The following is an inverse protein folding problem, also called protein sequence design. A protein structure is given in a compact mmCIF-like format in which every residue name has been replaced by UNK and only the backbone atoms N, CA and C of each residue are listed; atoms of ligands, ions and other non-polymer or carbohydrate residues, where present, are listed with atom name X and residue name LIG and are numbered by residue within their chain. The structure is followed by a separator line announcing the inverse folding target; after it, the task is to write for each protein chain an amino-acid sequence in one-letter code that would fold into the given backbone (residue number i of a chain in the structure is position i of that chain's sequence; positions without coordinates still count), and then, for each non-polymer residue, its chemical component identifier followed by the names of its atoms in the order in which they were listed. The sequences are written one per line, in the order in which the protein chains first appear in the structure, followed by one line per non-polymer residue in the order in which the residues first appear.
data_IF_466660053923
#
_entry.id   IF_466660053923
#
_cell.length_a   1.000
_cell.length_b   1.000
_cell.length_c   1.000
_cell.angle_alpha   90.00
_cell.angle_beta   90.00
_cell.angle_gamma   90.00
#
_symmetry.space_group_name_H-M   'P 1'
#
loop_
_entity.id
_entity.type
_entity.pdbx_description
1 polymer ?
#
# COMPACT_ATOMS: atom_id res chain seq x y z
N UNK A 1 7.27 26.40 -26.09
CA UNK A 1 6.82 26.92 -24.81
C UNK A 1 7.72 26.37 -23.85
N UNK A 2 8.02 27.21 -22.96
CA UNK A 2 8.74 26.93 -21.92
C UNK A 2 8.01 26.41 -20.40
N UNK A 3 8.29 25.63 -20.05
CA UNK A 3 7.59 24.94 -18.78
C UNK A 3 8.19 25.04 -17.38
N UNK A 4 8.07 25.13 -16.25
CA UNK A 4 8.09 24.60 -15.33
C UNK A 4 7.68 23.78 -14.28
N UNK A 5 8.20 22.25 -13.96
CA UNK A 5 7.50 21.26 -13.64
C UNK A 5 8.57 20.67 -12.13
N UNK A 6 7.96 20.62 -11.18
CA UNK A 6 8.34 20.03 -9.74
C UNK A 6 7.05 19.37 -8.85
N UNK A 7 6.81 19.29 -7.88
CA UNK A 7 5.64 18.60 -6.72
C UNK A 7 4.88 19.60 -6.53
N UNK A 8 3.27 19.36 -6.36
CA UNK A 8 2.60 19.80 -6.04
C UNK A 8 2.60 20.82 -4.71
N UNK A 9 3.24 20.24 -3.76
CA UNK A 9 3.33 21.32 -2.50
C UNK A 9 2.95 22.50 -2.14
N UNK A 10 2.94 23.31 -1.45
CA UNK A 10 1.91 24.61 -1.15
C UNK A 10 3.57 25.63 -1.61
N UNK A 11 4.67 25.20 -1.14
CA UNK A 11 5.77 25.72 -1.38
C UNK A 11 6.05 26.40 -2.94
N UNK A 12 5.72 24.76 -3.43
CA UNK A 12 6.45 25.39 -4.84
C UNK A 12 5.16 25.62 -5.96
N UNK A 13 3.53 24.81 -5.98
CA UNK A 13 2.83 25.26 -6.03
C UNK A 13 2.10 27.20 -6.16
N UNK A 14 2.64 27.57 -4.38
CA UNK A 14 1.90 28.60 -4.68
C UNK A 14 1.74 29.73 -5.14
N UNK A 15 0.17 30.20 -5.71
CA UNK A 15 0.30 31.48 -6.60
C UNK A 15 1.10 32.70 -6.12
N UNK A 16 1.40 32.73 -4.83
CA UNK A 16 1.78 34.20 -4.09
C UNK A 16 3.15 34.35 -3.79
N UNK A 17 3.28 33.53 -2.96
CA UNK A 17 5.13 33.30 -2.67
C UNK A 17 6.20 32.10 -2.67
N UNK A 18 4.98 30.63 -3.52
CA UNK A 18 5.82 29.62 -3.63
C UNK A 18 6.96 29.83 -5.09
N UNK A 19 7.73 28.84 -5.38
CA UNK A 19 8.49 28.58 -6.36
C UNK A 19 8.20 29.15 -7.83
N UNK A 20 6.58 28.58 -8.04
CA UNK A 20 6.13 29.10 -9.40
C UNK A 20 6.23 30.30 -9.64
N UNK A 21 5.39 31.01 -8.30
CA UNK A 21 5.21 32.83 -8.64
C UNK A 21 6.86 33.69 -8.75
N UNK A 22 7.88 33.02 -8.19
CA UNK A 22 9.34 33.38 -7.83
C UNK A 22 9.84 33.48 -9.19
N UNK A 23 9.51 32.04 -10.33
CA UNK A 23 9.98 32.43 -11.46
C UNK A 23 9.25 33.05 -12.57
N UNK A 24 7.86 33.19 -12.25
CA UNK A 24 7.24 33.50 -13.19
C UNK A 24 7.17 34.90 -13.21
N UNK A 25 7.75 35.87 -12.16
CA UNK A 25 8.29 37.20 -12.06
C UNK A 25 9.60 37.17 -12.68
N UNK A 26 10.65 36.49 -12.52
CA UNK A 26 11.91 36.31 -13.58
C UNK A 26 11.28 35.65 -15.56
N UNK A 27 10.36 35.32 -15.31
CA UNK A 27 10.10 35.01 -16.71
C UNK A 27 8.48 34.38 -16.97
N UNK A 28 7.86 35.39 -17.05
CA UNK A 28 6.27 35.43 -17.32
C UNK A 28 5.65 33.96 -18.65
N UNK A 29 6.59 33.81 -19.22
CA UNK A 29 6.43 32.65 -20.70
C UNK A 29 6.43 31.31 -19.84
N UNK A 30 7.55 31.23 -18.38
CA UNK A 30 7.42 30.01 -18.10
C UNK A 30 6.56 29.08 -17.02
N UNK A 31 5.44 28.49 -17.80
CA UNK A 31 4.31 28.45 -17.39
C UNK A 31 4.59 27.03 -15.95
N UNK A 32 3.55 27.00 -15.20
CA UNK A 32 3.54 26.01 -14.36
C UNK A 32 2.69 24.50 -14.91
N UNK A 33 3.80 24.07 -14.67
CA UNK A 33 2.96 22.28 -14.83
C UNK A 33 3.07 21.33 -13.64
N UNK A 34 1.89 20.91 -13.11
CA UNK A 34 1.94 19.89 -11.90
C UNK A 34 2.62 18.64 -12.18
N UNK A 35 3.60 17.85 -11.41
CA UNK A 35 3.84 16.60 -11.48
C UNK A 35 2.87 15.46 -11.94
N UNK A 36 2.90 14.76 -12.76
CA UNK A 36 2.11 14.23 -12.88
C UNK A 36 2.05 12.69 -12.18
N UNK A 37 3.25 12.33 -12.17
CA UNK A 37 3.80 11.11 -10.51
C UNK A 37 2.95 11.89 -9.26
N UNK A 38 3.26 12.78 -8.74
CA UNK A 38 2.99 13.55 -8.00
C UNK A 38 1.24 13.52 -7.87
N UNK A 39 0.52 14.15 -9.00
CA UNK A 39 -0.51 13.98 -8.52
C UNK A 39 -1.39 12.44 -8.62
N UNK A 40 -0.62 11.45 -9.04
CA UNK A 40 -1.18 9.98 -8.98
C UNK A 40 -0.86 9.37 -7.87
N UNK A 41 0.12 9.69 -6.92
CA UNK A 41 0.39 9.63 -5.57
C UNK A 41 -0.71 10.66 -4.71
N UNK A 42 -1.22 11.44 -4.95
CA UNK A 42 -2.36 11.80 -4.29
C UNK A 42 -3.39 10.83 -4.20
N UNK A 43 -3.93 11.01 -5.75
CA UNK A 43 -4.79 9.80 -5.79
C UNK A 43 -4.79 8.74 -5.01
N UNK A 44 -3.90 8.37 -4.91
CA UNK A 44 -4.21 6.65 -4.13
C UNK A 44 -4.19 7.03 -2.75
N UNK A 45 -3.22 8.14 -2.11
CA UNK A 45 -3.35 8.05 -0.94
C UNK A 45 -4.64 8.77 -0.50
N UNK A 46 -5.81 9.55 -1.13
CA UNK A 46 -6.47 9.34 -1.03
C UNK A 46 -7.88 8.25 -0.37
N UNK A 47 -7.84 7.70 -1.69
CA UNK A 47 -8.30 6.31 -1.96
C UNK A 47 -7.91 4.97 -0.70
N UNK A 48 -6.55 5.13 -0.39
CA UNK A 48 -6.43 4.93 0.70
C UNK A 48 -7.06 4.90 2.04
N UNK A 49 -7.74 6.04 2.32
CA UNK A 49 -8.32 6.80 3.16
C UNK A 49 -9.72 7.26 2.71
N UNK A 50 -10.10 6.27 1.46
CA UNK A 50 -11.82 6.49 0.99
C UNK A 50 -13.19 5.68 2.58
N UNK A 51 -12.63 4.34 3.02
CA UNK A 51 -13.38 4.35 4.07
C UNK A 51 -12.31 3.63 5.23
N UNK A 52 -13.60 3.30 6.61
CA UNK A 52 -12.86 2.79 7.86
C UNK A 52 -12.18 1.54 7.44
N UNK A 53 -12.53 0.61 6.64
CA UNK A 53 -12.22 -0.77 6.00
C UNK A 53 -10.83 -0.53 5.76
N UNK A 54 -10.53 0.21 4.68
CA UNK A 54 -9.11 0.50 3.77
C UNK A 54 -8.15 0.95 5.10
N UNK A 55 -8.56 2.27 5.86
CA UNK A 55 -7.67 2.59 6.88
C UNK A 55 -7.59 2.10 8.01
N UNK A 56 -8.30 0.92 8.34
CA UNK A 56 -8.13 0.11 9.24
C UNK A 56 -7.27 -1.24 8.72
N UNK A 57 -7.25 -1.65 7.42
CA UNK A 57 -6.13 -2.49 6.85
C UNK A 57 -5.41 -1.95 6.23
N UNK A 58 -4.57 -1.08 6.25
CA UNK A 58 -3.07 -0.28 6.17
C UNK A 58 -2.63 0.15 7.43
N UNK A 59 -3.72 0.76 8.38
CA UNK A 59 -3.28 0.50 9.64
C UNK A 59 -2.30 -0.92 10.26
N UNK A 60 -3.45 -1.81 10.33
CA UNK A 60 -2.50 -3.33 10.41
C UNK A 60 -1.58 -3.43 9.69
N UNK A 61 -1.22 -3.25 8.54
CA UNK A 61 -0.05 -3.53 8.09
C UNK A 61 1.23 -2.61 8.63
N UNK A 62 0.58 -1.89 8.58
CA UNK A 62 1.42 -0.55 9.50
C UNK A 62 1.89 -1.29 11.30
N UNK A 63 0.88 -1.43 11.76
CA UNK A 63 1.39 -2.24 12.91
C UNK A 63 1.95 -3.49 12.97
N UNK A 64 1.79 -4.63 11.99
CA UNK A 64 2.87 -5.63 11.65
C UNK A 64 4.36 -5.45 11.89
N UNK A 65 4.59 -4.19 10.92
CA UNK A 65 5.56 -3.75 10.79
C UNK A 65 6.53 -3.37 11.84
N UNK A 66 5.83 -2.09 12.39
CA UNK A 66 6.55 -1.31 13.98
C UNK A 66 6.55 -2.65 15.24
N UNK A 67 5.68 -3.93 14.90
CA UNK A 67 5.66 -4.83 15.57
C UNK A 67 7.03 -5.50 15.67
N UNK A 68 7.20 -6.30 13.96
CA UNK A 68 8.73 -6.59 14.47
C UNK A 68 9.83 -6.16 14.40
N UNK A 69 9.84 -5.01 13.36
CA UNK A 69 10.87 -4.00 13.45
C UNK A 69 11.17 -3.25 14.72
N UNK A 70 10.23 -3.22 15.90
CA UNK A 70 10.62 -2.38 17.21
C UNK A 70 11.17 -3.23 18.10
N UNK A 71 11.93 -4.67 18.02
CA UNK A 71 12.79 -5.33 18.41
C UNK A 71 13.48 -6.31 17.66
N UNK A 72 15.02 -6.37 17.71
CA UNK A 72 15.86 -7.03 17.12
C UNK A 72 15.48 -8.89 17.27
N UNK A 73 14.94 -9.07 18.64
CA UNK A 73 14.96 -10.19 18.85
C UNK A 73 13.13 -10.90 18.19
N UNK A 74 12.29 -9.81 18.18
CA UNK A 74 10.74 -10.13 17.12
C UNK A 74 11.09 -10.37 16.00
N UNK A 75 12.23 -9.46 15.33
CA UNK A 75 12.82 -9.60 13.85
C UNK A 75 13.48 -10.63 13.74
N UNK A 76 14.34 -11.50 14.50
CA UNK A 76 14.90 -12.54 14.04
C UNK A 76 13.75 -13.74 14.41
N UNK A 77 13.02 -13.72 15.21
CA UNK A 77 12.37 -14.97 15.33
C UNK A 77 11.17 -14.57 13.78
N UNK A 78 11.37 -13.83 13.16
CA UNK A 78 10.63 -13.11 12.31
C UNK A 78 11.30 -14.45 10.80
N UNK A 79 12.47 -14.06 10.67
CA UNK A 79 13.38 -14.44 9.76
C UNK A 79 14.12 -16.34 9.96
N UNK A 80 13.59 -16.32 11.53
CA UNK A 80 13.52 -17.87 11.56
C UNK A 80 12.38 -18.98 10.79
N UNK A 81 11.60 -17.96 10.64
CA UNK A 81 10.07 -17.98 9.89
C UNK A 81 10.11 -18.23 8.23
N UNK A 82 10.80 -17.22 7.77
CA UNK A 82 11.19 -16.82 6.53
C UNK A 82 12.23 -16.33 6.73
N UNK A 83 13.49 -17.11 5.87
CA UNK A 83 14.88 -16.19 5.76
C UNK A 83 14.71 -15.01 4.43
N UNK A 84 15.29 -14.10 4.51
CA UNK A 84 15.43 -13.20 4.06
C UNK A 84 14.00 -12.19 3.44
N UNK A 85 13.07 -12.51 4.41
CA UNK A 85 11.95 -11.65 4.41
C UNK A 85 12.21 -10.07 4.95
N UNK A 86 11.64 -9.04 3.74
CA UNK A 86 11.74 -7.64 4.73
C UNK A 86 10.53 -7.37 4.79
N UNK A 87 9.75 -7.15 5.69
CA UNK A 87 8.81 -6.35 5.89
C UNK A 87 9.39 -4.83 5.89
N UNK A 88 8.08 -4.03 5.14
CA UNK A 88 8.32 -2.36 4.60
C UNK A 88 7.25 -1.73 5.47
N UNK A 89 8.13 -0.46 5.78
CA UNK A 89 6.56 0.54 6.53
C UNK A 89 6.19 1.33 5.53
N UNK A 90 4.87 1.32 5.88
CA UNK A 90 3.43 2.18 4.92
C UNK A 90 4.32 3.97 5.28
N UNK A 91 4.35 4.29 3.47
CA UNK A 91 4.92 6.02 3.84
C UNK A 91 3.52 6.45 3.06
N UNK A 92 3.88 7.67 3.74
CA UNK A 92 2.53 8.66 3.36
C UNK A 92 2.94 9.40 2.49
N UNK A 93 3.65 9.63 2.24
CA UNK A 93 4.67 10.37 0.88
C UNK A 93 4.92 9.65 -0.15
N UNK A 94 5.07 8.78 -0.12
CA UNK A 94 5.93 7.59 -1.18
C UNK A 94 4.57 5.91 -1.25
N UNK A 95 3.62 6.39 -1.90
CA UNK A 95 2.89 5.13 -2.00
C UNK A 95 3.54 4.02 -2.56
N UNK A 96 4.46 4.23 -3.53
CA UNK A 96 5.26 2.66 -3.95
C UNK A 96 5.72 2.12 -2.56
N UNK A 97 5.87 2.13 -1.72
CA UNK A 97 6.32 1.77 -0.66
C UNK A 97 5.11 0.75 0.13
N UNK A 98 3.69 0.97 -0.34
CA UNK A 98 2.98 0.28 -0.17
C UNK A 98 2.92 -0.99 -1.05
N UNK A 99 3.09 -0.74 -1.86
CA UNK A 99 3.10 -1.97 -2.90
C UNK A 99 3.85 -3.10 -2.32
N UNK A 100 5.24 -2.67 -1.79
CA UNK A 100 6.06 -3.40 -1.34
C UNK A 100 6.01 -4.44 0.01
N UNK A 101 5.28 -3.42 0.92
CA UNK A 101 4.73 -3.91 2.07
C UNK A 101 3.67 -5.07 1.87
N UNK A 102 3.12 -4.75 1.00
CA UNK A 102 1.61 -5.42 0.38
C UNK A 102 2.21 -6.85 0.04
N UNK A 103 3.15 -6.88 -0.76
CA UNK A 103 3.85 -8.15 -1.50
C UNK A 103 4.55 -8.70 -0.37
N UNK A 104 5.48 -8.33 0.64
CA UNK A 104 6.08 -8.96 1.69
C UNK A 104 4.90 -9.65 2.68
N UNK A 105 4.26 -9.57 2.39
CA UNK A 105 2.76 -9.85 3.37
C UNK A 105 2.04 -11.11 2.84
N UNK A 106 1.58 -10.16 1.24
CA UNK A 106 0.57 -11.40 0.93
C UNK A 106 1.71 -12.66 0.50
N UNK A 107 2.68 -12.63 0.43
CA UNK A 107 3.71 -13.57 -0.08
C UNK A 107 3.86 -14.54 1.36
N UNK A 108 3.94 -14.13 2.42
CA UNK A 108 4.26 -14.73 3.57
C UNK A 108 3.38 -14.82 4.71
N UNK A 109 2.72 -14.80 4.53
CA UNK A 109 1.30 -14.37 5.18
C UNK A 109 1.12 -15.78 6.50
N UNK A 110 1.11 -16.77 6.20
CA UNK A 110 1.12 -18.01 6.72
C UNK A 110 2.30 -17.81 7.36
N UNK A 111 3.82 -17.70 7.09
CA UNK A 111 4.92 -17.58 7.75
C UNK A 111 5.03 -16.47 9.14
N UNK A 112 4.60 -15.25 8.29
CA UNK A 112 4.39 -14.00 9.77
C UNK A 112 3.48 -14.18 10.61
N UNK A 113 1.96 -14.98 10.39
CA UNK A 113 1.47 -15.36 11.24
C UNK A 113 1.73 -16.35 12.53
N UNK A 114 2.90 -17.56 11.73
CA UNK A 114 3.76 -18.77 11.83
C UNK A 114 4.70 -17.77 13.56
N UNK A 115 5.51 -16.68 12.73
CA UNK A 115 6.24 -15.90 13.57
C UNK A 115 5.46 -15.53 14.87
N UNK A 116 4.15 -14.54 14.70
CA UNK A 116 3.31 -14.10 15.25
C UNK A 116 2.93 -15.26 16.53
N UNK A 117 2.27 -16.37 16.05
CA UNK A 117 2.08 -17.30 17.32
C UNK A 117 3.20 -17.95 18.00
N UNK A 118 5.04 -18.20 17.57
CA UNK A 118 5.91 -18.25 18.61
C UNK A 118 6.20 -17.33 19.48
N UNK A 119 5.82 -16.07 18.73
CA UNK A 119 5.67 -15.19 19.96
C UNK A 119 4.92 -14.52 21.18
N UNK A 120 3.66 -14.99 20.87
CA UNK A 120 2.34 -15.37 21.60
C UNK A 120 2.17 -16.78 22.66
N UNK A 121 3.33 -18.00 21.99
CA UNK A 121 3.62 -19.15 22.88
C UNK A 121 4.45 -19.06 23.65
N UNK A 122 5.64 -18.10 23.14
CA UNK A 122 6.77 -17.69 24.01
C UNK A 122 6.37 -17.28 26.08
N UNK A 123 6.22 -18.16 27.11
CA UNK A 123 6.28 -17.71 28.12
C UNK A 123 7.19 -17.00 28.72
N UNK A 124 8.61 -16.73 28.18
CA UNK A 124 9.20 -16.29 28.32
C UNK A 124 9.39 -14.40 28.54
N UNK A 125 8.46 -14.31 27.22
CA UNK A 125 7.71 -13.35 27.18
C UNK A 125 6.77 -12.19 27.68
N UNK A 126 7.26 -10.78 28.27
CA UNK A 126 5.59 -10.23 29.10
C UNK A 126 4.82 -10.29 28.42
N UNK A 127 3.38 -9.82 29.05
CA UNK A 127 2.31 -10.30 28.47
C UNK A 127 1.92 -9.10 27.65
N UNK A 128 2.26 -8.05 27.76
CA UNK A 128 1.93 -7.11 26.86
C UNK A 128 2.41 -7.63 25.28
N UNK A 129 3.92 -8.09 25.00
CA UNK A 129 4.23 -8.41 24.05
C UNK A 129 3.36 -9.41 23.37
N UNK A 130 3.04 -10.46 23.93
CA UNK A 130 2.24 -11.57 23.59
C UNK A 130 1.37 -11.46 23.39
N UNK A 131 0.08 -10.35 24.21
CA UNK A 131 -1.05 -9.53 23.59
C UNK A 131 -0.79 -9.05 22.77
N UNK A 132 -0.30 -8.35 22.07
CA UNK A 132 0.04 -7.47 20.59
C UNK A 132 0.28 -8.41 19.74
N UNK A 133 0.94 -9.90 19.75
CA UNK A 133 1.09 -10.35 19.40
C UNK A 133 -0.34 -11.41 18.70
N UNK A 134 -1.34 -12.01 20.09
CA UNK A 134 -1.90 -11.97 19.52
C UNK A 134 -3.21 -11.69 19.14
N UNK A 135 -3.12 -9.91 19.36
CA UNK A 135 -4.25 -9.45 18.49
C UNK A 135 -4.03 -9.06 17.06
N UNK A 136 -2.78 -9.26 16.47
CA UNK A 136 -2.32 -8.75 15.30
C UNK A 136 -2.41 -10.53 14.49
N UNK A 137 -2.31 -11.48 15.44
CA UNK A 137 -3.01 -12.86 14.79
C UNK A 137 -4.21 -13.00 14.04
N UNK A 138 -5.42 -12.75 15.30
CA UNK A 138 -6.69 -12.16 14.90
C UNK A 138 -7.28 -11.46 13.95
N UNK A 139 -6.24 -9.99 13.60
CA UNK A 139 -6.59 -9.19 12.48
C UNK A 139 -5.77 -10.16 11.13
N UNK A 140 -5.03 -10.41 11.17
CA UNK A 140 -4.40 -11.19 9.98
C UNK A 140 -4.88 -12.72 9.27
N UNK A 141 -6.00 -13.02 10.56
CA UNK A 141 -6.90 -14.02 10.40
C UNK A 141 -8.23 -14.15 10.37
N UNK A 142 -8.55 -12.70 9.68
CA UNK A 142 -9.83 -11.99 9.27
C UNK A 142 -10.04 -12.26 7.88
N UNK A 143 -11.24 -13.06 7.23
CA UNK A 143 -11.29 -13.08 5.78
C UNK A 143 -11.22 -11.64 5.31
N UNK A 144 -12.40 -10.58 6.33
CA UNK A 144 -11.66 -9.15 5.73
C UNK A 144 -10.31 -8.59 5.62
N UNK A 145 -9.81 -8.82 5.85
CA UNK A 145 -8.42 -8.50 5.92
C UNK A 145 -7.83 -9.26 4.75
N UNK A 146 -7.87 -10.36 4.44
CA UNK A 146 -7.25 -11.52 3.59
C UNK A 146 -8.15 -10.93 2.15
N UNK A 147 -9.11 -10.97 2.26
CA UNK A 147 -9.91 -10.04 1.12
C UNK A 147 -8.99 -8.65 0.22
N UNK A 148 -9.22 -7.48 1.24
CA UNK A 148 -8.46 -6.25 1.13
C UNK A 148 -7.06 -6.78 0.87
N UNK A 149 -5.91 -7.64 1.30
CA UNK A 149 -4.91 -7.79 0.79
C UNK A 149 -4.77 -8.15 -0.48
N UNK A 150 -5.68 -9.36 -1.06
CA UNK A 150 -5.57 -9.27 -2.40
C UNK A 150 -6.07 -7.82 -3.12
N UNK A 151 -7.46 -7.63 -2.85
CA UNK A 151 -7.48 -6.17 -3.38
C UNK A 151 -6.88 -5.15 -3.79
N UNK A 152 -6.27 -4.69 -2.59
CA UNK A 152 -5.40 -3.80 -2.77
C UNK A 152 -4.08 -3.84 -3.37
N UNK A 153 -3.16 -5.54 -3.63
CA UNK A 153 -2.39 -5.38 -3.92
C UNK A 153 -2.61 -5.53 -4.95
N UNK A 154 -3.25 -5.96 -6.01
CA UNK A 154 -4.10 -5.37 -7.30
C UNK A 154 -4.30 -4.51 -8.28
N UNK A 155 -5.09 -3.40 -7.05
CA UNK A 155 -5.10 -2.00 -7.35
C UNK A 155 -3.69 -1.29 -7.45
N UNK A 156 -3.17 -1.53 -6.49
CA UNK A 156 -1.75 -1.19 -6.38
C UNK A 156 -0.67 -1.37 -7.31
N UNK A 157 -0.85 -2.42 -8.32
CA UNK A 157 0.33 -3.21 -8.95
C UNK A 157 -0.13 -2.83 -10.29
N UNK A 158 -1.40 -2.50 -11.07
CA UNK A 158 -2.01 -1.95 -11.72
C UNK A 158 -1.39 -0.77 -11.81
N UNK A 159 -1.72 0.80 -10.30
CA UNK A 159 -1.30 1.83 -10.49
C UNK A 159 0.12 1.59 -10.69
N UNK A 160 1.65 1.05 -10.31
CA UNK A 160 2.89 1.04 -10.41
C UNK A 160 3.41 1.03 -11.39
N UNK A 161 2.50 0.18 -12.29
CA UNK A 161 3.45 0.69 -13.64
C UNK A 161 3.00 1.53 -14.43
N UNK A 162 2.01 2.47 -13.94
CA UNK A 162 1.52 3.79 -14.38
C UNK A 162 2.52 4.68 -13.60
N UNK A 163 2.83 4.51 -12.62
CA UNK A 163 3.93 5.41 -11.97
C UNK A 163 4.78 5.37 -12.17
N UNK A 164 5.62 4.20 -12.57
CA UNK A 164 7.27 3.99 -13.08
C UNK A 164 7.19 4.46 -14.87
N UNK A 165 6.16 3.94 -15.24
CA UNK A 165 6.12 4.88 -16.59
C UNK A 165 6.17 6.85 -17.11
N UNK A 166 5.59 6.91 -15.70
CA UNK A 166 5.30 8.56 -15.34
C UNK A 166 6.52 9.59 -14.81
N UNK A 167 7.47 8.46 -14.49
CA UNK A 167 8.80 9.28 -14.06
C UNK A 167 9.99 8.85 -14.59
N UNK A 168 9.89 7.93 -15.98
CA UNK A 168 10.92 7.84 -16.58
C UNK A 168 10.98 9.44 -17.40
N UNK A 169 12.64 9.73 -18.01
CA UNK A 169 12.67 11.03 -18.68
C UNK A 169 12.20 11.20 -19.55
N UNK A 170 12.37 10.03 -20.60
CA UNK A 170 12.02 9.77 -21.32
C UNK A 170 10.40 9.66 -21.82
N UNK A 171 9.59 9.76 -20.66
CA UNK A 171 8.20 9.32 -21.55
C UNK A 171 7.67 10.34 -22.46
N UNK A 172 6.61 9.93 -23.38
CA UNK A 172 6.29 10.32 -24.36
C UNK A 172 4.52 10.44 -23.83
N UNK A 173 4.24 12.02 -24.11
CA UNK A 173 2.86 12.71 -23.14
C UNK A 173 1.72 11.44 -24.15
N UNK A 174 1.59 11.29 -25.11
CA UNK A 174 0.88 9.89 -25.77
C UNK A 174 0.41 9.00 -24.89
N UNK A 175 1.61 8.26 -24.59
CA UNK A 175 2.07 6.76 -23.72
C UNK A 175 1.29 7.33 -22.10
N UNK A 176 2.06 8.36 -21.95
CA UNK A 176 1.27 8.54 -20.27
C UNK A 176 -0.18 8.56 -20.47
N UNK A 177 -0.54 9.43 -21.60
CA UNK A 177 -2.40 9.91 -21.48
C UNK A 177 -2.69 8.09 -21.63
N UNK A 178 -2.18 7.43 -22.20
CA UNK A 178 -2.93 6.18 -22.93
C UNK A 178 -3.06 5.18 -21.61
N UNK A 179 -1.53 4.94 -21.21
CA UNK A 179 -1.47 4.22 -19.90
C UNK A 179 -2.57 4.52 -18.35
N UNK A 180 -2.34 5.35 -18.43
CA UNK A 180 -3.64 5.75 -17.33
C UNK A 180 -5.08 5.53 -18.19
N UNK A 181 -5.46 5.49 -19.23
CA UNK A 181 -6.70 5.54 -19.79
C UNK A 181 -6.62 4.22 -19.56
N UNK A 182 -5.28 3.17 -19.61
CA UNK A 182 -5.76 1.52 -19.51
C UNK A 182 -5.49 1.37 -17.93
N UNK A 183 -4.97 1.79 -17.09
CA UNK A 183 -5.40 1.88 -15.30
C UNK A 183 -6.50 1.61 -14.74
N UNK A 184 -7.38 3.29 -15.88
CA UNK A 184 -8.63 3.12 -15.30
C UNK A 184 -9.59 1.97 -15.80
N UNK A 185 -9.28 1.69 -17.31
CA UNK A 185 -10.33 0.73 -17.70
C UNK A 185 -10.24 -0.53 -16.74
N UNK A 186 -8.73 -1.17 -16.66
CA UNK A 186 -8.59 -1.74 -15.63
C UNK A 186 -9.07 -2.09 -14.46
N UNK A 187 -9.12 -0.82 -13.77
CA UNK A 187 -9.85 -0.55 -12.26
C UNK A 187 -11.23 -0.87 -12.79
N UNK A 188 -11.83 -0.02 -13.67
CA UNK A 188 -13.03 -0.15 -14.03
C UNK A 188 -13.38 -1.83 -14.43
N UNK A 189 -12.82 -2.49 -14.99
CA UNK A 189 -13.26 -4.34 -15.30
C UNK A 189 -12.79 -4.82 -14.03
N UNK A 190 -12.06 -4.43 -13.04
CA UNK A 190 -12.42 -5.03 -11.42
C UNK A 190 -13.07 -5.12 -10.55
N UNK A 191 -14.76 -4.37 -11.38
CA UNK A 191 -15.42 -4.06 -10.58
C UNK A 191 -16.85 -4.70 -11.39
N UNK A 192 -16.13 -5.67 -12.62
CA UNK A 192 -17.05 -6.61 -12.78
C UNK A 192 -17.37 -7.62 -11.52
N UNK A 193 -18.67 -8.44 -11.67
CA UNK A 193 -18.72 -9.81 -10.92
C UNK A 193 -17.80 -11.09 -11.18
N UNK A 194 -17.55 -11.27 -12.00
CA UNK A 194 -16.53 -11.86 -12.60
C UNK A 194 -15.09 -11.83 -12.00
N UNK A 195 -14.62 -10.33 -11.94
CA UNK A 195 -13.27 -10.20 -11.56
C UNK A 195 -13.45 -10.42 -10.20
N UNK A 196 -14.83 -9.54 -9.25
CA UNK A 196 -14.96 -9.61 -8.03
C UNK A 196 -14.65 -11.70 -7.33
N UNK A 197 -15.21 -12.21 -8.09
CA UNK A 197 -15.48 -13.67 -7.70
C UNK A 197 -13.85 -14.46 -8.03
N UNK A 198 -12.98 -13.45 -9.03
CA UNK A 198 -11.93 -14.22 -9.07
C UNK A 198 -10.65 -13.76 -8.03
N UNK A 199 -11.11 -12.46 -7.32
CA UNK A 199 -10.19 -12.09 -6.47
C UNK A 199 -11.05 -12.71 -4.99
N UNK A 200 -11.94 -12.88 -4.49
CA UNK A 200 -12.55 -14.02 -3.55
C UNK A 200 -12.29 -15.48 -3.80
N UNK A 201 -12.26 -15.74 -4.77
CA UNK A 201 -11.33 -17.17 -4.76
C UNK A 201 -10.03 -17.23 -4.34
N UNK A 202 -9.19 -16.06 -5.05
CA UNK A 202 -8.02 -16.15 -4.40
C UNK A 202 -7.64 -15.62 -3.11
N UNK A 203 -8.39 -14.64 -2.18
CA UNK A 203 -8.40 -14.70 -1.02
C UNK A 203 -8.71 -16.10 0.02
N UNK A 204 -10.09 -16.70 -0.69
CA UNK A 204 -10.39 -18.33 0.21
C UNK A 204 -9.35 -18.75 0.09
N UNK A 205 -8.51 -18.82 -0.85
CA UNK A 205 -7.22 -19.74 -0.99
C UNK A 205 -6.07 -19.47 -0.14
N UNK A 206 -6.01 -18.19 0.24
CA UNK A 206 -4.59 -17.62 0.97
C UNK A 206 -5.36 -18.30 2.25
N UNK A 207 -6.89 -18.01 2.79
CA UNK A 207 -7.59 -18.28 3.89
C UNK A 207 -7.53 -19.58 4.42
N UNK A 208 -7.57 -20.64 3.39
CA UNK A 208 -7.15 -21.78 3.77
C UNK A 208 -5.52 -21.88 4.09
N UNK A 209 -5.22 -21.89 3.27
CA UNK A 209 -3.36 -21.57 4.01
C UNK A 209 -2.96 -21.23 5.84
N UNK A 210 -4.08 -20.60 6.47
CA UNK A 210 -3.86 -19.74 7.68
C UNK A 210 -5.02 -20.67 8.25
N UNK A 211 -5.67 -21.51 8.03
CA UNK A 211 -6.98 -21.92 8.75
C UNK A 211 -7.97 -20.84 9.11
N UNK A 212 -7.87 -19.90 8.62
CA UNK A 212 -8.98 -18.63 9.09
C UNK A 212 -10.40 -19.36 7.81
N UNK A 213 -11.44 -19.32 8.76
CA UNK A 213 -12.97 -18.86 8.32
C UNK A 213 -13.59 -18.00 6.81
N UNK A 214 -14.00 -18.28 6.37
CA UNK A 214 -14.00 -17.54 5.36
C UNK A 214 -15.39 -16.64 5.23
N UNK A 215 -15.62 -16.38 6.74
CA UNK A 215 -16.85 -15.84 6.76
C UNK A 215 -16.35 -14.12 6.86
N UNK A 216 -17.44 -13.02 6.41
CA UNK A 216 -17.79 -11.89 6.62
C UNK A 216 -18.38 -11.70 8.00
N UNK A 217 -17.84 -11.06 9.23
CA UNK A 217 -18.85 -11.18 10.22
C UNK A 217 -19.19 -10.18 9.99
N UNK A 218 -20.45 -9.73 10.52
CA UNK A 218 -21.41 -8.68 10.07
C UNK A 218 -20.71 -8.05 11.14
N UNK A 219 -20.62 -6.65 11.54
CA UNK A 219 -20.16 -5.51 11.90
C UNK A 219 -22.41 -5.23 12.70
N UNK A 220 -22.28 -6.04 13.79
CA UNK A 220 -23.28 -5.51 14.29
C UNK A 220 -23.71 -3.97 14.95
#
# INVERSE_FOLDING_TARGET
MRGQGYDNGANMKGKNIGLQRKILDINPRAFYVPCAAHSLNLVVNDAAKSSLEVTNFFSVVQEIYVFFSGSTTRWQMLLEQVPNLTLKPLSNTRWESRVEALKALRFNLEKVYDALYSIYSDNKRDGDTRNIASSLMLKLKSFQFICSLVTWLKILTKINVVSKILQKPDVVLQEAVKMIEQAKNNLATMRTDSAFDSMLLEATSIAEEIECETIFTSIG
#
